data_IF_788365903400
#
_entry.id   IF_788365903400
#
_cell.length_a   1.000
_cell.length_b   1.000
_cell.length_c   1.000
_cell.angle_alpha   90.00
_cell.angle_beta   90.00
_cell.angle_gamma   90.00
#
_symmetry.space_group_name_H-M   'P 1'
#
loop_
_entity.id
_entity.type
_entity.pdbx_description
1 polymer ?
#
# COMPACT_ATOMS: atom_id res chain seq x y z
N UNK A 1 -1.64 3.65 -4.77
CA UNK A 1 0.07 2.29 -5.18
C UNK A 1 -0.22 1.18 -5.48
N UNK A 2 0.17 0.33 -6.52
CA UNK A 2 -0.11 -0.66 -6.85
C UNK A 2 1.60 -1.25 -6.14
N UNK A 3 1.89 -1.90 -5.73
CA UNK A 3 2.83 -2.76 -5.14
C UNK A 3 3.02 -3.73 -6.07
N UNK A 4 4.00 -4.32 -6.88
CA UNK A 4 3.97 -4.63 -7.83
C UNK A 4 3.39 -6.19 -7.88
N UNK A 5 2.39 -6.58 -8.86
CA UNK A 5 1.41 -7.73 -8.92
C UNK A 5 1.27 -7.89 -10.16
N UNK A 6 1.37 -8.73 -10.67
CA UNK A 6 1.84 -9.47 -12.24
C UNK A 6 0.39 -9.95 -12.41
N UNK A 7 -0.76 -9.16 -12.62
CA UNK A 7 -2.09 -9.57 -12.76
C UNK A 7 -2.33 -10.22 -14.14
N UNK A 8 -1.77 -11.19 -14.10
CA UNK A 8 -2.66 -11.91 -15.32
C UNK A 8 -2.39 -13.47 -15.68
N UNK A 9 -4.06 -13.25 -14.74
CA UNK A 9 -4.77 -14.80 -14.92
C UNK A 9 -4.90 -15.05 -16.19
N UNK A 10 -4.56 -16.34 -16.27
CA UNK A 10 -4.76 -17.46 -17.01
C UNK A 10 -6.24 -18.79 -16.72
N UNK A 11 -6.58 -19.31 -17.32
CA UNK A 11 -7.55 -20.06 -16.59
C UNK A 11 -7.15 -21.17 -16.04
N UNK A 12 -5.99 -21.12 -16.55
CA UNK A 12 -5.61 -22.34 -15.28
C UNK A 12 -4.98 -21.91 -13.88
N UNK A 13 -4.59 -20.97 -13.94
CA UNK A 13 -4.03 -20.52 -12.71
C UNK A 13 -5.77 -19.78 -11.48
N UNK A 14 -6.51 -18.99 -12.53
CA UNK A 14 -7.78 -19.24 -11.45
C UNK A 14 -8.28 -20.60 -11.36
N UNK A 15 -8.22 -21.40 -11.95
CA UNK A 15 -8.52 -23.07 -11.64
C UNK A 15 -7.86 -22.83 -10.41
N UNK A 16 -6.31 -22.68 -10.20
CA UNK A 16 -6.12 -23.43 -9.28
C UNK A 16 -6.04 -22.73 -8.12
N UNK A 17 -6.28 -21.33 -8.03
CA UNK A 17 -6.68 -20.42 -7.16
C UNK A 17 -7.92 -20.88 -6.31
N UNK A 18 -8.78 -21.57 -6.81
CA UNK A 18 -10.09 -21.71 -6.64
C UNK A 18 -9.95 -23.46 -5.95
N UNK A 19 -9.28 -24.70 -6.60
CA UNK A 19 -9.38 -25.63 -6.14
C UNK A 19 -8.88 -25.80 -4.57
N UNK A 20 -7.32 -24.65 -4.69
CA UNK A 20 -6.34 -25.21 -3.43
C UNK A 20 -6.85 -24.16 -2.13
N UNK A 21 -7.54 -23.07 -2.43
CA UNK A 21 -7.44 -22.42 -0.91
C UNK A 21 -6.63 -21.12 -1.74
N UNK A 22 -6.08 -21.14 -2.04
CA UNK A 22 -5.00 -20.02 -3.02
C UNK A 22 -5.25 -18.86 -2.70
N UNK A 23 -6.78 -18.57 -3.33
CA UNK A 23 -7.17 -17.28 -3.67
C UNK A 23 -7.51 -17.03 -2.29
N UNK A 24 -8.20 -17.57 -1.23
CA UNK A 24 -8.08 -16.91 0.07
C UNK A 24 -6.99 -16.46 0.86
N UNK A 25 -5.82 -17.85 1.09
CA UNK A 25 -4.65 -17.83 1.10
C UNK A 25 -3.84 -16.20 0.51
N UNK A 26 -3.89 -15.69 -0.86
CA UNK A 26 -3.30 -14.69 -1.32
C UNK A 26 -3.93 -13.57 -0.61
N UNK A 27 -5.23 -13.80 -0.46
CA UNK A 27 -6.10 -12.84 -0.27
C UNK A 27 -5.44 -12.43 1.57
N UNK A 28 -5.41 -13.56 2.21
CA UNK A 28 -4.94 -12.65 3.71
C UNK A 28 -3.68 -12.02 3.88
N UNK A 29 -3.10 -12.76 2.86
CA UNK A 29 -1.76 -12.44 2.43
C UNK A 29 -1.76 -10.84 2.30
N UNK A 30 -2.49 -10.24 1.44
CA UNK A 30 -2.87 -9.14 0.64
C UNK A 30 -2.76 -8.11 1.61
N UNK A 31 -4.17 -8.72 2.55
CA UNK A 31 -4.44 -7.83 3.68
C UNK A 31 -3.65 -8.13 5.10
N UNK A 32 -3.15 -8.89 5.26
CA UNK A 32 -1.33 -8.53 6.06
C UNK A 32 -0.76 -7.77 5.82
N UNK A 33 -0.15 -7.89 4.30
CA UNK A 33 0.67 -6.68 3.78
C UNK A 33 -0.13 -5.32 4.50
N UNK A 34 -1.07 -4.81 3.68
CA UNK A 34 -1.75 -4.20 4.02
C UNK A 34 -1.89 -3.29 5.37
N UNK A 35 -1.83 -4.51 6.45
CA UNK A 35 -2.03 -4.10 8.07
C UNK A 35 -0.98 -3.48 8.67
N UNK A 36 0.25 -4.16 7.76
CA UNK A 36 1.32 -3.42 7.87
C UNK A 36 1.52 -2.05 7.22
N UNK A 37 1.26 -2.07 6.51
CA UNK A 37 1.36 -0.46 6.11
C UNK A 37 1.04 0.01 6.27
N UNK A 38 -0.47 -0.18 7.14
CA UNK A 38 -1.19 1.49 7.49
C UNK A 38 -0.61 1.17 9.11
N UNK A 39 -0.30 0.30 9.49
CA UNK A 39 0.56 0.30 11.15
C UNK A 39 1.28 1.38 10.92
N UNK A 40 3.03 0.93 10.24
CA UNK A 40 3.66 2.07 9.92
C UNK A 40 3.27 3.18 9.47
N UNK A 41 2.71 3.46 8.50
CA UNK A 41 2.01 4.84 8.06
C UNK A 41 1.49 5.78 9.69
N UNK A 42 0.72 4.64 10.03
CA UNK A 42 0.29 5.29 11.21
C UNK A 42 1.51 5.69 11.97
N UNK A 43 2.61 5.16 12.23
CA UNK A 43 3.59 5.39 13.10
C UNK A 43 4.26 6.39 12.77
N UNK A 44 4.21 6.60 11.41
CA UNK A 44 4.84 8.04 10.63
C UNK A 44 3.60 9.11 11.16
N UNK A 45 2.99 9.02 10.71
CA UNK A 45 2.46 10.13 11.20
C UNK A 45 2.54 10.73 12.44
N UNK A 46 2.74 10.15 13.40
CA UNK A 46 2.75 10.86 15.01
C UNK A 46 3.83 11.11 14.81
N UNK A 47 5.13 10.66 14.00
CA UNK A 47 6.60 11.13 14.26
C UNK A 47 6.95 12.08 13.66
N UNK A 48 5.46 12.73 12.70
CA UNK A 48 5.99 13.35 11.67
C UNK A 48 4.67 14.52 12.36
N UNK A 49 4.43 14.16 13.59
CA UNK A 49 3.28 15.68 13.71
C UNK A 49 2.50 15.68 12.78
N UNK A 50 1.47 14.88 12.53
CA UNK A 50 0.37 14.87 11.72
C UNK A 50 0.73 15.47 9.91
N UNK A 51 1.55 15.74 9.52
CA UNK A 51 2.23 15.79 7.91
C UNK A 51 1.34 14.81 7.11
N UNK A 52 1.32 13.68 7.55
CA UNK A 52 0.48 12.84 6.95
C UNK A 52 -0.17 12.33 7.75
N UNK A 53 -1.48 11.48 7.41
CA UNK A 53 -2.81 11.15 7.76
C UNK A 53 -3.48 9.95 7.03
N UNK A 54 -3.81 8.94 8.03
CA UNK A 54 -5.05 7.83 7.37
C UNK A 54 -6.34 7.70 7.81
N UNK A 55 -7.07 8.82 7.67
CA UNK A 55 -8.54 9.05 7.80
C UNK A 55 -9.66 8.07 8.13
N UNK A 56 -9.22 6.89 7.37
CA UNK A 56 -9.70 5.71 7.86
C UNK A 56 -9.42 4.55 8.09
N UNK A 57 -9.92 3.66 8.47
CA UNK A 57 -9.68 2.12 8.82
C UNK A 57 -9.25 1.30 7.47
N UNK A 58 -8.38 0.93 7.57
CA UNK A 58 -7.68 0.02 6.62
C UNK A 58 -8.61 -1.07 6.59
N UNK A 59 -8.93 -1.20 5.38
CA UNK A 59 -9.91 -2.22 5.30
C UNK A 59 -9.33 -3.45 3.53
N UNK A 60 -9.44 -4.13 3.82
CA UNK A 60 -9.05 -5.64 2.98
C UNK A 60 -7.42 -5.21 2.37
N UNK A 61 -7.04 -4.88 1.07
CA UNK A 61 -6.12 -4.72 0.77
C UNK A 61 -5.35 -3.79 0.50
N UNK A 62 -6.11 -2.38 1.01
CA UNK A 62 -5.91 -1.01 0.89
C UNK A 62 -5.31 -0.44 1.27
N UNK A 63 -4.37 1.02 1.91
CA UNK A 63 -4.45 1.89 2.54
C UNK A 63 -4.56 3.26 1.30
N UNK A 64 -5.46 4.52 2.22
CA UNK A 64 -5.39 5.56 1.78
C UNK A 64 -5.17 6.24 2.65
N UNK A 65 -3.71 6.93 2.84
CA UNK A 65 -3.46 7.72 3.59
C UNK A 65 -3.37 9.15 2.83
N UNK A 66 -3.49 10.35 3.62
CA UNK A 66 -3.29 11.55 2.93
C UNK A 66 -1.78 12.48 3.19
N UNK A 67 -1.31 12.72 1.90
CA UNK A 67 0.04 13.42 2.11
C UNK A 67 0.05 14.48 1.12
N UNK A 68 1.09 15.68 1.86
CA UNK A 68 1.34 16.83 0.95
C UNK A 68 1.47 16.55 -0.65
N UNK A 69 1.49 17.25 -1.14
CA UNK A 69 1.84 16.94 -2.87
C UNK A 69 3.14 16.94 -3.01
N UNK A 70 3.88 18.03 -2.49
CA UNK A 70 4.99 17.39 -2.79
C UNK A 70 5.85 16.23 -2.50
N UNK A 71 5.55 15.66 -1.35
CA UNK A 71 5.55 14.38 -0.75
C UNK A 71 4.89 13.18 -1.65
N UNK A 72 3.56 13.60 -2.37
CA UNK A 72 3.58 12.14 -2.92
C UNK A 72 4.32 12.47 -4.46
N UNK A 73 4.54 13.39 -4.55
CA UNK A 73 5.26 13.93 -6.25
C UNK A 73 6.97 13.45 -5.75
N UNK A 74 7.46 13.27 -4.94
CA UNK A 74 8.51 12.76 -4.80
C UNK A 74 8.64 11.54 -4.20
N UNK A 75 7.27 10.49 -4.21
CA UNK A 75 7.03 9.14 -3.98
C UNK A 75 7.16 8.83 -4.97
N UNK A 76 6.27 9.07 -6.22
CA UNK A 76 6.05 8.67 -7.25
C UNK A 76 6.84 8.64 -8.25
N UNK A 77 8.04 9.21 -7.75
CA UNK A 77 9.71 9.23 -8.59
C UNK A 77 10.24 7.27 -8.21
N UNK A 78 9.97 6.79 -7.19
CA UNK A 78 10.08 5.45 -7.12
C UNK A 78 9.27 4.58 -6.97
N UNK A 79 8.35 4.69 -6.64
CA UNK A 79 7.09 3.51 -6.86
C UNK A 79 5.43 4.48 -8.05
N UNK A 80 4.86 3.88 -8.16
CA UNK A 80 3.60 3.68 -9.07
C UNK A 80 2.47 3.79 -8.28
N UNK A 81 2.23 5.15 -8.11
CA UNK A 81 0.62 4.82 -7.37
C UNK A 81 -0.35 6.08 -7.95
N UNK A 82 -1.99 5.63 -7.57
CA UNK A 82 -2.64 6.62 -7.90
C UNK A 82 -2.92 7.82 -7.07
N UNK A 83 -3.06 8.99 -7.16
CA UNK A 83 -3.96 9.98 -6.32
C UNK A 83 -5.33 9.78 -6.40
N UNK A 84 -6.23 9.48 -5.33
CA UNK A 84 -6.95 9.18 -5.44
C UNK A 84 -8.24 10.24 -5.16
N UNK A 85 -7.69 11.13 -4.52
CA UNK A 85 -8.33 12.87 -4.67
C UNK A 85 -7.49 13.48 -4.80
N UNK A 86 -7.35 14.55 -5.23
CA UNK A 86 -6.53 15.10 -5.90
C UNK A 86 -6.76 16.54 -4.63
N UNK A 87 -7.76 17.16 -3.94
CA UNK A 87 -8.23 18.30 -3.11
C UNK A 87 -7.27 17.59 -2.09
N UNK A 88 -7.30 16.59 -1.38
CA UNK A 88 -7.01 16.07 -0.04
C UNK A 88 -5.74 15.81 0.02
N UNK A 89 -4.99 15.59 -1.16
CA UNK A 89 -4.07 14.65 -1.40
C UNK A 89 -4.32 13.02 -1.43
N UNK A 90 -5.06 12.68 -1.16
CA UNK A 90 -5.58 11.26 -0.90
C UNK A 90 -4.78 10.11 -2.12
N UNK A 91 -3.93 8.82 -1.74
CA UNK A 91 -3.54 8.22 -2.19
C UNK A 91 -4.08 6.83 -1.88
N UNK A 92 -3.94 5.71 -3.01
CA UNK A 92 -4.46 4.58 -2.74
C UNK A 92 -3.06 3.91 -2.75
N UNK A 93 -2.84 2.88 -1.76
CA UNK A 93 -1.77 1.87 -1.83
C UNK A 93 -2.39 0.90 -1.83
N UNK A 94 -2.08 -0.28 -2.51
CA UNK A 94 -2.63 -1.54 -2.72
C UNK A 94 -1.54 -2.48 -2.71
N UNK A 95 -1.70 -3.38 -1.66
CA UNK A 95 -0.92 -4.41 -1.51
C UNK A 95 -1.81 -6.08 -2.52
N UNK A 96 -1.04 -6.57 -3.25
CA UNK A 96 -1.30 -7.63 -3.89
C UNK A 96 -0.51 -9.01 -3.38
N UNK A 97 -1.38 -10.26 -3.79
CA UNK A 97 -0.82 -11.48 -3.24
C UNK A 97 0.58 -11.90 -3.45
N UNK A 98 1.74 -11.38 -4.63
CA UNK A 98 2.91 -11.39 -4.78
C UNK A 98 3.58 -9.51 -3.70
N UNK A 99 3.14 -9.34 -3.08
CA UNK A 99 3.33 -7.92 -1.99
C UNK A 99 4.77 -9.00 -1.14
N UNK A 100 5.28 -8.16 -1.05
CA UNK A 100 7.07 -9.04 -0.03
C UNK A 100 7.00 -7.96 1.35
N UNK A 101 7.34 -8.30 2.42
CA UNK A 101 7.55 -7.45 3.57
C UNK A 101 8.16 -6.52 3.37
N UNK A 102 9.37 -6.67 2.25
CA UNK A 102 10.28 -6.25 1.92
C UNK A 102 9.51 -4.94 1.18
N UNK A 103 8.69 -5.01 0.15
CA UNK A 103 8.18 -4.11 -0.91
C UNK A 103 7.79 -2.94 0.37
N UNK A 104 6.74 -3.49 1.35
CA UNK A 104 5.96 -2.46 2.41
C UNK A 104 7.79 -2.07 3.22
N UNK A 105 8.05 -2.52 3.61
CA UNK A 105 9.36 -1.63 4.48
C UNK A 105 10.23 -0.83 3.60
N UNK A 106 10.54 -0.73 2.14
CA UNK A 106 11.21 -0.09 1.77
C UNK A 106 10.02 1.04 1.38
N UNK A 107 8.40 1.22 1.02
CA UNK A 107 7.73 2.07 0.82
C UNK A 107 8.10 2.97 2.42
N UNK A 108 7.80 2.07 3.02
CA UNK A 108 7.77 3.09 4.57
C UNK A 108 8.89 3.86 4.89
N UNK A 109 10.25 3.31 4.29
CA UNK A 109 11.70 3.76 4.62
C UNK A 109 11.47 5.11 3.71
N UNK A 110 11.19 4.58 2.24
CA UNK A 110 10.97 5.89 1.55
C UNK A 110 10.15 6.81 1.88
N UNK A 111 9.43 6.82 2.74
CA UNK A 111 8.01 7.36 3.85
C UNK A 111 9.04 8.21 4.30
N UNK A 112 9.30 7.43 5.30
CA UNK A 112 10.15 8.37 6.38
C UNK A 112 11.50 9.45 5.90
N UNK A 113 11.86 9.10 4.88
CA UNK A 113 12.93 9.32 4.47
C UNK A 113 12.55 11.01 3.91
N UNK A 114 11.75 10.60 3.08
CA UNK A 114 11.41 12.17 2.68
C UNK A 114 10.57 13.03 3.67
N UNK A 115 9.68 12.63 4.55
CA UNK A 115 8.99 13.39 6.32
C UNK A 115 10.55 13.69 6.49
N UNK A 116 11.44 13.48 6.83
CA UNK A 116 13.05 13.58 7.74
C UNK A 116 12.83 12.77 9.24
N UNK A 117 11.92 12.06 8.97
CA UNK A 117 11.99 10.78 10.34
C UNK A 117 12.45 9.68 10.64
#
# INVERSE_FOLDING_TARGET
>A
MQLPSKMRFVSAQLIGLLENDLAINNAKHANAMAKRLDEGVRELAERSNGRISVPNPTQANAVFPILPMDLIEQLQKEYRFYVWDYRTGQVRWMCAWDTKPEDVEGLLASLAKALGV
#
